data_IF_471561173361
#
_entry.id   IF_471561173361
#
_cell.length_a   1.000
_cell.length_b   1.000
_cell.length_c   1.000
_cell.angle_alpha   90.00
_cell.angle_beta   90.00
_cell.angle_gamma   90.00
#
_symmetry.space_group_name_H-M   'P 1'
#
loop_
_entity.id
_entity.type
_entity.pdbx_description
1 polymer ?
#
# COMPACT_ATOMS: atom_id res chain seq x y z
N UNK A 1 -0.88 19.96 9.04
CA UNK A 1 -2.73 19.97 8.77
C UNK A 1 -3.24 19.10 9.20
N UNK A 2 -3.99 19.68 10.60
CA UNK A 2 -4.69 18.94 11.30
C UNK A 2 -5.81 18.69 10.51
N UNK A 3 -6.60 17.74 10.23
CA UNK A 3 -7.42 17.00 8.83
C UNK A 3 -9.02 17.22 9.97
N UNK A 4 -9.06 18.19 10.79
CA UNK A 4 -10.75 18.52 11.03
C UNK A 4 -10.63 17.43 12.36
N UNK A 5 -9.68 16.57 12.55
CA UNK A 5 -10.01 15.64 13.82
C UNK A 5 -10.25 16.25 14.83
N UNK A 6 -10.99 16.28 16.31
CA UNK A 6 -10.13 17.02 17.27
C UNK A 6 -9.57 15.89 17.83
N UNK A 7 -8.23 16.70 18.99
CA UNK A 7 -7.27 15.59 19.07
C UNK A 7 -7.51 14.68 20.52
N UNK A 8 -8.85 15.17 21.01
CA UNK A 8 -9.49 14.51 21.56
C UNK A 8 -10.37 13.61 21.60
N UNK A 9 -10.54 13.22 20.16
CA UNK A 9 -11.39 11.97 19.21
C UNK A 9 -10.40 10.80 18.61
N UNK A 10 -8.97 10.80 19.47
CA UNK A 10 -8.26 9.31 18.63
C UNK A 10 -8.26 8.68 20.45
N UNK A 11 -8.03 7.96 20.77
CA UNK A 11 -7.34 7.52 21.97
C UNK A 11 -5.87 8.23 22.54
N UNK A 12 -5.74 8.77 23.87
CA UNK A 12 -4.28 8.87 24.11
C UNK A 12 -3.17 8.10 24.26
N UNK A 13 -2.39 8.29 22.98
CA UNK A 13 -1.08 6.68 22.80
C UNK A 13 -1.15 6.84 20.98
N UNK A 14 -2.08 7.14 20.90
CA UNK A 14 -1.88 6.80 18.88
C UNK A 14 -1.09 7.88 18.34
N UNK A 15 0.30 7.82 18.18
CA UNK A 15 1.28 8.34 18.10
C UNK A 15 1.05 8.64 16.24
N UNK A 16 0.18 8.55 15.90
CA UNK A 16 -0.04 7.80 14.08
C UNK A 16 -0.64 8.97 13.56
N UNK A 17 -1.61 9.31 14.19
CA UNK A 17 -2.61 10.20 13.25
C UNK A 17 -2.09 11.92 13.46
N UNK A 18 -1.19 11.67 14.94
CA UNK A 18 -0.77 13.12 15.07
C UNK A 18 0.30 13.40 14.44
N UNK A 19 0.99 11.92 14.00
CA UNK A 19 2.39 12.37 13.46
C UNK A 19 2.48 11.47 11.88
N UNK A 20 1.64 11.69 11.36
CA UNK A 20 1.29 10.94 10.06
C UNK A 20 2.32 11.08 9.16
N UNK A 21 3.37 12.34 9.19
CA UNK A 21 4.63 12.73 8.19
C UNK A 21 6.12 11.71 8.76
N UNK A 22 5.53 11.73 10.14
CA UNK A 22 6.83 10.70 11.02
C UNK A 22 6.36 9.28 10.79
N UNK A 23 5.22 9.09 10.38
CA UNK A 23 4.99 7.28 10.19
C UNK A 23 5.39 7.15 8.44
N UNK A 24 4.71 7.85 7.83
CA UNK A 24 5.21 8.22 6.42
C UNK A 24 6.55 8.20 6.47
N UNK A 25 7.34 9.08 6.97
CA UNK A 25 8.79 8.97 6.97
C UNK A 25 9.84 7.93 7.40
N UNK A 26 9.37 7.56 8.25
CA UNK A 26 9.95 6.10 8.79
C UNK A 26 10.58 4.72 7.92
N UNK A 27 9.51 5.08 6.29
CA UNK A 27 9.76 4.20 5.51
C UNK A 27 11.48 4.51 4.72
N UNK A 28 11.83 6.04 4.92
CA UNK A 28 12.57 6.45 4.02
C UNK A 28 14.20 5.56 4.47
N UNK A 29 14.16 4.77 6.04
CA UNK A 29 15.04 4.11 6.31
C UNK A 29 15.51 2.77 5.64
N UNK A 30 14.71 2.34 4.54
CA UNK A 30 14.53 1.46 4.04
C UNK A 30 15.19 1.76 2.38
N UNK A 31 15.55 3.09 2.24
CA UNK A 31 16.35 3.53 1.16
C UNK A 31 17.77 3.07 1.16
N UNK A 32 17.84 1.67 0.52
CA UNK A 32 19.29 1.60 0.14
C UNK A 32 19.34 1.19 -1.22
N UNK A 33 20.90 0.68 -1.40
CA UNK A 33 21.59 0.66 -3.24
C UNK A 33 21.79 -0.54 -3.10
N UNK A 34 21.98 -1.38 -2.15
CA UNK A 34 21.82 -2.58 -2.74
C UNK A 34 21.32 -3.67 -1.29
N UNK A 35 20.78 -4.79 -1.07
CA UNK A 35 20.22 -5.73 -0.59
C UNK A 35 21.61 -6.21 0.23
N UNK A 36 21.14 -6.78 2.27
CA UNK A 36 22.27 -7.86 2.60
C UNK A 36 22.28 -9.00 1.90
N UNK A 37 23.72 -9.22 1.93
CA UNK A 37 24.15 -11.00 1.29
C UNK A 37 23.83 -11.72 2.48
N UNK A 38 22.87 -12.44 2.41
CA UNK A 38 22.16 -13.52 3.33
C UNK A 38 21.17 -14.10 2.67
N UNK A 39 20.61 -14.93 3.18
CA UNK A 39 19.57 -15.97 2.78
C UNK A 39 18.14 -15.35 2.64
N UNK A 40 17.89 -14.18 3.31
CA UNK A 40 16.30 -13.81 3.52
C UNK A 40 15.87 -13.53 2.29
N UNK A 41 14.99 -13.37 1.98
CA UNK A 41 13.97 -12.96 1.25
C UNK A 41 13.93 -11.63 0.74
N UNK A 42 14.45 -11.04 -0.78
CA UNK A 42 14.93 -9.58 -1.09
C UNK A 42 13.15 -9.17 -1.49
N UNK A 43 12.43 -7.68 -0.67
CA UNK A 43 11.84 -7.38 -1.23
C UNK A 43 12.06 -6.04 -1.36
N UNK A 44 11.34 -5.61 -2.90
CA UNK A 44 11.60 -4.37 -3.20
C UNK A 44 10.11 -3.50 -3.51
N UNK A 45 10.07 -2.62 -2.93
CA UNK A 45 8.95 -1.99 -3.01
C UNK A 45 9.09 -0.44 -3.64
N UNK A 46 8.48 -0.18 -4.91
CA UNK A 46 8.87 0.75 -5.59
C UNK A 46 7.33 1.70 -5.89
N UNK A 47 7.51 3.41 -5.62
CA UNK A 47 6.19 4.20 -5.41
C UNK A 47 6.66 5.34 -4.95
N UNK A 48 5.87 6.21 -5.05
CA UNK A 48 5.57 7.38 -4.43
C UNK A 48 5.20 6.87 -2.90
N UNK A 49 4.45 8.45 -2.32
CA UNK A 49 3.47 8.23 -1.35
C UNK A 49 3.02 6.74 -1.46
N UNK A 50 2.01 6.41 -2.23
CA UNK A 50 1.30 4.87 -2.22
C UNK A 50 2.49 4.09 -2.34
N UNK A 51 3.73 4.31 -2.71
CA UNK A 51 4.43 3.02 -2.15
C UNK A 51 4.91 3.14 -0.79
N UNK A 52 5.09 4.16 -0.44
CA UNK A 52 5.34 4.24 1.68
C UNK A 52 3.82 3.77 1.90
N UNK A 53 2.85 3.59 1.20
CA UNK A 53 1.65 3.24 1.67
C UNK A 53 1.92 1.80 1.65
N UNK A 54 2.44 1.40 0.94
CA UNK A 54 2.53 -0.37 0.82
C UNK A 54 3.73 -1.00 1.57
N UNK A 55 4.91 -0.35 1.52
CA UNK A 55 6.01 -0.38 2.53
C UNK A 55 5.59 -0.32 3.82
N UNK A 56 4.25 0.48 4.24
CA UNK A 56 3.86 0.25 5.79
C UNK A 56 2.85 -1.05 5.56
N UNK A 57 2.38 -1.41 4.93
CA UNK A 57 1.23 -2.51 4.76
C UNK A 57 2.05 -3.83 4.94
N UNK A 58 3.50 -3.90 4.47
CA UNK A 58 4.64 -4.99 5.07
C UNK A 58 4.75 -4.79 6.14
N UNK A 59 5.47 -3.76 6.65
CA UNK A 59 6.03 -3.74 7.73
C UNK A 59 4.70 -3.84 8.64
N UNK A 60 4.23 -3.41 8.79
CA UNK A 60 2.34 -3.99 10.19
C UNK A 60 2.54 -5.23 10.10
N UNK A 61 2.42 -5.41 8.50
CA UNK A 61 2.52 -7.17 8.51
C UNK A 61 3.04 -8.22 8.89
N UNK A 62 3.97 -7.27 9.99
CA UNK A 62 5.01 -7.98 10.90
C UNK A 62 5.83 -8.69 9.74
N UNK A 63 6.56 -7.79 8.75
CA UNK A 63 7.78 -8.57 7.82
C UNK A 63 7.97 -8.30 9.42
N UNK A 64 8.97 -9.72 10.14
CA UNK A 64 10.15 -10.02 10.76
C UNK A 64 11.22 -9.75 10.38
N UNK A 65 11.68 -8.28 10.87
CA UNK A 65 13.00 -7.43 10.00
C UNK A 65 13.90 -8.31 10.61
N UNK A 66 14.65 -9.70 10.84
CA UNK A 66 14.94 -11.27 10.85
C UNK A 66 14.80 -12.15 9.90
N UNK A 67 13.54 -11.80 8.94
CA UNK A 67 13.06 -12.83 7.92
C UNK A 67 13.54 -12.16 6.44
N UNK A 68 13.14 -10.79 6.22
CA UNK A 68 13.13 -10.13 4.83
C UNK A 68 14.19 -9.04 5.18
N UNK A 69 14.44 -9.52 3.54
CA UNK A 69 15.28 -7.65 3.41
C UNK A 69 14.45 -6.61 2.75
N UNK A 70 14.06 -5.46 3.17
CA UNK A 70 13.24 -4.63 2.43
C UNK A 70 14.03 -3.03 1.97
N UNK A 71 13.73 -3.29 1.19
CA UNK A 71 14.09 -2.28 0.07
C UNK A 71 12.90 -0.94 0.07
N UNK A 72 13.39 0.54 -0.35
CA UNK A 72 12.15 0.91 -0.68
C UNK A 72 12.51 1.89 -1.80
N UNK A 73 11.97 2.22 -2.82
CA UNK A 73 12.96 3.07 -4.19
C UNK A 73 11.65 4.15 -4.13
N UNK A 74 11.84 5.58 -4.11
CA UNK A 74 10.78 6.76 -4.70
C UNK A 74 10.84 7.06 -5.55
N UNK A 75 10.27 6.45 -6.70
CA UNK A 75 9.57 6.91 -8.06
C UNK A 75 8.31 6.32 -8.18
N UNK A 76 7.77 6.26 -9.17
CA UNK A 76 6.44 6.38 -9.69
C UNK A 76 6.50 4.96 -10.88
N UNK A 77 5.50 4.57 -11.04
CA UNK A 77 5.44 2.96 -11.85
C UNK A 77 5.79 3.61 -13.32
N UNK A 78 5.30 4.81 -13.77
CA UNK A 78 5.92 5.35 -15.44
C UNK A 78 7.16 5.92 -15.54
N UNK A 79 7.50 5.95 -13.94
CA UNK A 79 8.82 6.38 -14.50
C UNK A 79 10.32 5.20 -14.09
N UNK A 80 9.80 3.84 -14.00
CA UNK A 80 10.87 2.75 -13.67
C UNK A 80 11.56 2.41 -14.67
N UNK A 81 11.24 3.02 -16.59
CA UNK A 81 11.79 2.56 -17.59
C UNK A 81 13.46 3.70 -17.66
N UNK A 82 13.35 4.76 -17.02
CA UNK A 82 14.74 5.25 -17.26
C UNK A 82 15.47 4.21 -16.38
N UNK A 83 16.71 4.18 -17.35
CA UNK A 83 18.03 3.22 -16.59
C UNK A 83 18.67 4.02 -15.38
N UNK A 84 18.25 3.93 -14.02
CA UNK A 84 19.26 4.30 -13.09
C UNK A 84 19.23 2.94 -12.65
N UNK A 85 21.07 2.88 -12.51
CA UNK A 85 21.63 1.51 -12.04
C UNK A 85 21.66 1.29 -11.09
N UNK A 86 21.05 2.23 -9.83
CA UNK A 86 20.98 1.66 -8.61
C UNK A 86 19.45 0.72 -8.37
N UNK A 87 18.54 1.50 -9.38
CA UNK A 87 17.26 0.84 -9.23
C UNK A 87 17.43 -0.88 -10.46
N UNK A 88 17.78 -0.51 -11.17
CA UNK A 88 18.40 -1.86 -12.09
C UNK A 88 18.95 -2.80 -10.97
N UNK A 89 20.02 -2.36 -10.62
CA UNK A 89 20.63 -3.20 -9.41
C UNK A 89 19.58 -4.15 -8.08
N UNK A 90 18.99 -3.10 -7.78
CA UNK A 90 17.86 -3.56 -6.82
C UNK A 90 16.74 -4.42 -7.01
N UNK A 91 16.64 -4.23 -8.54
CA UNK A 91 15.42 -5.17 -9.03
C UNK A 91 15.93 -6.56 -9.95
N UNK A 92 17.35 -6.55 -10.08
CA UNK A 92 17.93 -7.39 -10.70
C UNK A 92 18.03 -8.85 -9.36
N UNK A 93 18.73 -7.73 -7.63
CA UNK A 93 18.83 -8.55 -6.44
C UNK A 93 17.30 -8.81 -5.76
N UNK A 94 16.34 -8.66 -6.66
CA UNK A 94 14.97 -9.07 -5.71
C UNK A 94 14.47 -10.02 -5.87
N UNK A 95 14.00 -10.57 -4.72
CA UNK A 95 12.64 -11.70 -4.97
C UNK A 95 11.44 -11.51 -5.29
N UNK A 96 10.87 -10.14 -4.94
CA UNK A 96 9.67 -9.82 -5.16
C UNK A 96 9.86 -7.94 -5.40
N UNK A 97 9.02 -8.05 -6.44
CA UNK A 97 8.73 -6.30 -6.47
C UNK A 97 7.80 -6.00 -6.39
N UNK A 98 7.38 -4.71 -5.60
CA UNK A 98 5.98 -4.44 -5.56
C UNK A 98 5.44 -2.84 -5.71
N UNK A 99 4.58 -3.23 -6.66
CA UNK A 99 4.53 -1.93 -7.93
C UNK A 99 2.98 -1.23 -7.36
N UNK A 100 3.01 -0.26 -6.00
CA UNK A 100 1.73 0.06 -5.81
C UNK A 100 1.15 1.32 -7.14
N UNK A 101 0.20 0.96 -7.42
CA UNK A 101 -0.49 2.28 -8.17
C UNK A 101 -1.58 3.07 -7.72
N UNK A 102 -1.26 4.86 -8.02
CA UNK A 102 -2.05 5.33 -7.36
C UNK A 102 -3.72 5.51 -8.03
N UNK A 103 -4.48 6.27 -7.31
CA UNK A 103 -5.79 6.25 -7.40
C UNK A 103 -6.20 7.93 -8.77
N UNK A 104 -6.68 7.83 -9.50
CA UNK A 104 -6.86 9.04 -10.28
C UNK A 104 -6.87 9.39 -11.57
N UNK A 105 -6.66 8.06 -12.08
CA UNK A 105 -6.52 7.83 -13.84
C UNK A 105 -5.11 8.07 -14.24
N UNK A 106 -4.00 7.53 -13.60
CA UNK A 106 -2.58 7.85 -14.17
C UNK A 106 -2.40 6.92 -15.70
N UNK A 107 -1.30 7.30 -16.24
CA UNK A 107 -1.61 6.99 -17.60
C UNK A 107 -1.40 5.05 -17.90
N UNK A 108 -2.36 4.47 -18.09
CA UNK A 108 -1.98 3.07 -18.11
C UNK A 108 -1.41 2.50 -18.36
N UNK A 109 -0.95 2.99 -19.75
CA UNK A 109 0.11 2.69 -20.85
C UNK A 109 1.50 2.50 -20.14
N UNK A 110 1.62 3.89 -19.84
CA UNK A 110 3.04 3.99 -19.10
C UNK A 110 3.36 3.38 -17.93
N UNK A 111 2.08 3.19 -16.99
CA UNK A 111 2.40 2.29 -16.07
C UNK A 111 3.10 0.86 -16.72
N UNK A 112 1.96 0.08 -17.75
CA UNK A 112 2.41 -0.95 -17.87
C UNK A 112 3.79 -1.14 -18.71
N UNK A 113 3.92 -0.10 -19.87
CA UNK A 113 5.50 0.13 -20.50
C UNK A 113 6.54 -0.16 -19.26
N UNK A 114 6.63 0.67 -17.86
CA UNK A 114 7.23 0.60 -16.69
C UNK A 114 7.40 -0.91 -15.96
N UNK A 115 6.57 -1.42 -15.65
CA UNK A 115 6.34 -2.58 -15.56
C UNK A 115 7.00 -3.69 -16.55
N UNK A 116 6.53 -3.81 -17.77
CA UNK A 116 7.16 -4.78 -18.75
C UNK A 116 9.10 -3.87 -18.71
N UNK A 117 9.42 -2.88 -18.56
CA UNK A 117 10.86 -2.60 -18.32
C UNK A 117 11.19 -3.27 -17.01
N UNK A 118 10.99 -3.18 -15.94
CA UNK A 118 10.84 -3.96 -14.80
C UNK A 118 11.21 -5.29 -14.93
N UNK A 119 10.28 -5.95 -15.81
CA UNK A 119 10.44 -7.48 -16.05
C UNK A 119 11.61 -7.82 -16.84
N UNK A 120 12.01 -6.87 -17.61
CA UNK A 120 13.36 -7.07 -18.83
C UNK A 120 14.72 -7.26 -17.71
N UNK A 121 14.70 -6.87 -16.87
CA UNK A 121 15.50 -6.12 -15.88
C UNK A 121 15.89 -7.30 -14.66
N UNK A 122 14.73 -7.75 -14.37
CA UNK A 122 14.31 -8.47 -13.25
C UNK A 122 14.27 -10.04 -12.97
N UNK A 123 14.30 -11.07 -12.59
CA UNK A 123 13.35 -12.22 -12.24
C UNK A 123 12.47 -12.67 -11.31
N UNK A 124 12.29 -11.40 -10.49
CA UNK A 124 11.46 -11.18 -9.37
C UNK A 124 9.92 -11.66 -9.56
N UNK A 125 9.35 -11.91 -8.51
CA UNK A 125 8.10 -11.88 -8.83
C UNK A 125 6.84 -10.72 -8.74
N UNK A 126 6.82 -9.91 -9.97
CA UNK A 126 5.80 -8.75 -10.07
C UNK A 126 4.47 -8.89 -9.21
N UNK A 127 4.56 -7.82 -8.17
CA UNK A 127 3.29 -7.62 -6.77
C UNK A 127 2.68 -6.38 -7.09
N UNK A 128 1.56 -6.52 -8.10
CA UNK A 128 0.81 -5.00 -8.24
C UNK A 128 0.21 -4.61 -7.56
N UNK A 129 0.13 -3.71 -6.41
CA UNK A 129 -0.77 -3.44 -5.36
C UNK A 129 -1.56 -2.32 -6.43
N UNK A 130 -2.57 -2.89 -6.82
CA UNK A 130 -4.11 -2.13 -7.20
C UNK A 130 -4.31 -0.19 -6.44
N UNK A 131 -5.13 0.67 -7.18
CA UNK A 131 -5.25 1.82 -6.06
C UNK A 131 -6.11 1.16 -5.36
N UNK A 132 -5.98 2.31 -3.87
CA UNK A 132 -7.05 2.40 -2.79
C UNK A 132 -7.57 4.16 -3.32
N UNK A 133 -9.03 4.10 -2.75
CA UNK A 133 -9.14 5.28 -2.45
C UNK A 133 -10.35 5.29 -1.34
N UNK A 134 -10.63 6.20 -0.31
CA UNK A 134 -11.32 5.82 0.51
C UNK A 134 -13.10 6.94 0.30
N UNK A 135 -13.05 7.35 -1.16
CA UNK A 135 -14.39 7.96 -1.37
C UNK A 135 -14.47 9.42 -1.26
N UNK A 136 -15.49 10.02 0.14
CA UNK A 136 -15.44 11.25 0.47
C UNK A 136 -14.53 11.28 1.21
N UNK A 137 -14.31 12.65 1.68
CA UNK A 137 -13.76 12.92 2.87
C UNK A 137 -14.49 12.01 4.53
N UNK A 138 -13.36 11.53 4.97
CA UNK A 138 -14.06 11.20 6.41
C UNK A 138 -14.38 12.24 7.85
N UNK A 139 -14.29 13.53 7.19
CA UNK A 139 -14.24 14.51 8.57
C UNK A 139 -15.71 14.49 8.92
N UNK A 140 -16.84 14.27 8.60
CA UNK A 140 -17.99 14.11 9.04
C UNK A 140 -18.54 13.31 9.84
N UNK A 141 -17.91 11.84 9.85
CA UNK A 141 -17.35 10.39 11.09
C UNK A 141 -16.88 11.19 12.31
N UNK A 142 -16.34 12.54 12.15
CA UNK A 142 -15.50 12.73 13.71
C UNK A 142 -15.96 12.66 14.74
N UNK A 143 -17.62 13.29 14.72
CA UNK A 143 -18.49 13.77 15.39
C UNK A 143 -19.77 12.41 15.75
N UNK A 144 -19.51 10.94 15.13
CA UNK A 144 -20.01 10.17 15.30
C UNK A 144 -19.87 9.40 16.27
N UNK A 145 -20.82 8.34 16.91
CA UNK A 145 -20.41 7.42 18.05
C UNK A 145 -19.33 6.66 17.61
N UNK A 146 -18.83 5.75 18.34
CA UNK A 146 -18.30 4.80 18.34
C UNK A 146 -18.78 3.79 17.49
N UNK A 147 -20.02 3.32 17.94
CA UNK A 147 -20.69 2.20 17.35
C UNK A 147 -20.73 2.47 15.23
N UNK A 148 -21.67 3.83 15.61
CA UNK A 148 -21.20 4.65 13.93
C UNK A 148 -19.96 4.64 13.08
N UNK A 149 -19.25 4.69 13.53
CA UNK A 149 -17.54 4.71 13.27
C UNK A 149 -17.22 3.71 12.52
N UNK A 150 -17.53 2.51 13.67
CA UNK A 150 -17.22 0.75 13.17
C UNK A 150 -17.49 0.38 11.90
N UNK A 151 -19.01 0.39 11.78
CA UNK A 151 -20.00 0.30 10.83
C UNK A 151 -19.66 1.45 9.64
N UNK A 152 -19.06 2.34 9.28
CA UNK A 152 -18.93 3.44 8.58
C UNK A 152 -18.86 2.97 7.27
N UNK A 153 -18.95 3.34 6.07
CA UNK A 153 -18.31 2.99 4.39
C UNK A 153 -18.59 4.18 3.68
N UNK A 154 -17.49 3.97 3.14
CA UNK A 154 -17.55 5.35 2.32
C UNK A 154 -17.66 4.64 0.68
N UNK A 155 -18.17 5.61 0.19
CA UNK A 155 -18.63 5.17 -1.96
C UNK A 155 -17.31 5.31 -1.89
N UNK A 156 -17.09 4.42 -2.71
CA UNK A 156 -15.89 4.45 -3.95
C UNK A 156 -16.69 5.35 -5.44
N UNK A 157 -15.71 6.29 -5.85
CA UNK A 157 -15.79 6.77 -7.10
C UNK A 157 -15.89 6.18 -8.61
N UNK A 158 -17.25 6.08 -8.74
CA UNK A 158 -17.09 5.24 -10.19
C UNK A 158 -15.96 5.40 -11.09
N UNK A 159 -15.48 6.38 -10.94
CA UNK A 159 -14.27 6.30 -12.12
C UNK A 159 -13.09 5.39 -11.02
N UNK A 160 -13.20 5.50 -10.41
CA UNK A 160 -12.22 4.46 -9.54
C UNK A 160 -11.93 3.04 -9.85
N UNK A 161 -13.74 2.92 -9.23
CA UNK A 161 -13.78 1.43 -9.63
C UNK A 161 -13.51 0.77 -10.99
N UNK A 162 -13.71 1.79 -12.49
CA UNK A 162 -13.93 1.14 -13.18
C UNK A 162 -12.23 0.83 -14.14
N UNK A 163 -11.46 2.49 -13.59
CA UNK A 163 -9.95 2.35 -13.24
C UNK A 163 -9.53 1.51 -13.23
N UNK A 164 -9.91 0.79 -11.57
CA UNK A 164 -9.37 -0.63 -10.59
C UNK A 164 -9.41 -2.13 -11.77
N UNK A 165 -11.03 -2.03 -11.98
CA UNK A 165 -11.46 -3.00 -13.27
C UNK A 165 -10.08 -3.33 -14.41
N UNK A 166 -9.67 -2.01 -15.00
CA UNK A 166 -9.28 -2.16 -16.21
C UNK A 166 -7.42 -2.13 -15.74
N UNK A 167 -7.10 -2.03 -15.14
CA UNK A 167 -5.70 -2.19 -14.23
C UNK A 167 -5.58 -4.02 -13.91
N UNK A 168 -6.80 -4.23 -13.14
CA UNK A 168 -6.65 -5.93 -12.84
C UNK A 168 -6.59 -6.42 -14.33
N UNK A 169 -7.54 -6.44 -15.70
CA UNK A 169 -7.28 -6.67 -16.46
C UNK A 169 -6.13 -6.70 -17.66
N UNK A 170 -5.42 -5.52 -17.20
CA UNK A 170 -4.14 -5.87 -18.34
C UNK A 170 -3.06 -6.52 -16.80
N UNK A 171 -3.24 -6.31 -15.83
CA UNK A 171 -2.16 -7.18 -15.04
C UNK A 171 -2.61 -8.37 -15.09
N UNK A 172 -3.81 -9.19 -15.59
CA UNK A 172 -4.12 -10.51 -15.12
C UNK A 172 -3.11 -11.40 -15.66
N UNK A 173 -2.00 -11.13 -15.92
CA UNK A 173 -0.91 -11.94 -15.84
C UNK A 173 0.53 -11.96 -14.98
N UNK A 174 0.40 -10.94 -14.16
CA UNK A 174 0.64 -11.14 -13.03
C UNK A 174 0.22 -11.18 -11.52
N UNK A 175 0.72 -10.76 -10.12
CA UNK A 175 -0.07 -10.64 -9.24
C UNK A 175 -0.68 -9.78 -8.92
N UNK A 176 -1.65 -9.58 -9.17
CA UNK A 176 -2.61 -8.11 -8.59
C UNK A 176 -3.20 -8.65 -7.43
N UNK A 177 -2.89 -7.64 -6.98
CA UNK A 177 -3.79 -7.48 -5.05
C UNK A 177 -4.34 -6.54 -5.31
N UNK A 178 -5.93 -6.69 -5.40
CA UNK A 178 -7.03 -5.67 -5.43
C UNK A 178 -7.60 -5.09 -3.74
N UNK A 179 -6.77 -3.67 -3.81
CA UNK A 179 -6.75 -3.33 -2.69
C UNK A 179 -8.45 -2.20 -2.06
N UNK A 180 -9.33 -2.24 -3.10
CA UNK A 180 -10.53 -1.82 -2.95
C UNK A 180 -11.36 -3.22 -2.47
N UNK A 181 -11.48 -4.25 -2.96
CA UNK A 181 -11.50 -5.49 -2.34
C UNK A 181 -11.02 -5.85 -0.79
N UNK A 182 -9.97 -5.67 -0.46
CA UNK A 182 -9.94 -5.60 0.67
C UNK A 182 -10.14 -4.55 1.38
N UNK A 183 -10.54 -3.24 1.24
CA UNK A 183 -11.17 -2.44 2.04
C UNK A 183 -12.87 -2.53 1.81
N UNK A 184 -13.54 -3.17 1.15
CA UNK A 184 -14.65 -3.19 0.90
C UNK A 184 -15.33 -4.63 0.32
N UNK A 185 -16.88 -5.44 0.65
CA UNK A 185 -16.02 -6.70 -0.08
C UNK A 185 -16.95 -6.45 -1.74
N UNK A 186 -17.36 -5.39 -1.83
CA UNK A 186 -17.53 -5.18 -3.26
C UNK A 186 -16.69 -4.26 -4.18
N UNK A 187 -15.36 -3.68 -2.94
CA UNK A 187 -14.90 -2.50 -3.98
C UNK A 187 -15.62 -1.08 -4.02
N UNK A 188 -17.04 -1.41 -4.08
CA UNK A 188 -17.77 -0.45 -4.51
C UNK A 188 -17.30 0.64 -2.93
N UNK A 189 -17.83 0.14 -1.86
CA UNK A 189 -17.87 0.46 -0.63
C UNK A 189 -16.79 0.31 0.75
N UNK A 190 -15.95 1.17 1.16
CA UNK A 190 -14.76 0.71 2.04
C UNK A 190 -15.11 1.04 3.34
N UNK A 191 -14.79 0.46 3.89
CA UNK A 191 -14.39 0.44 5.27
C UNK A 191 -13.62 1.56 5.87
N UNK A 192 -13.80 2.63 6.38
CA UNK A 192 -12.92 4.25 6.78
C UNK A 192 -12.56 3.89 7.98
N UNK A 193 -12.39 3.16 8.90
CA UNK A 193 -12.35 2.63 10.22
C UNK A 193 -12.05 1.37 10.14
N UNK A 194 -11.38 1.40 11.63
CA UNK A 194 -11.32 -0.44 11.73
C UNK A 194 -12.04 -0.84 12.88
N UNK A 195 -12.12 -2.25 13.03
CA UNK A 195 -13.45 -2.14 14.80
C UNK A 195 -13.20 -2.02 15.82
N UNK A 196 -12.11 -1.22 16.23
CA UNK A 196 -12.06 -0.37 17.15
C UNK A 196 -13.01 1.09 17.28
N UNK A 197 -12.57 1.62 15.67
CA UNK A 197 -13.72 2.86 15.37
C UNK A 197 -12.07 3.80 14.77
N UNK A 198 -10.80 3.36 14.86
CA UNK A 198 -9.37 4.24 14.19
C UNK A 198 -9.78 4.38 12.73
N UNK A 199 -9.53 5.73 12.24
CA UNK A 199 -10.16 5.84 10.58
C UNK A 199 -8.27 4.94 10.25
N UNK A 200 -9.24 4.95 8.57
CA UNK A 200 -8.20 3.81 8.37
C UNK A 200 -7.16 4.69 7.03
N UNK A 201 -7.55 6.03 6.95
CA UNK A 201 -6.78 7.20 6.16
C UNK A 201 -7.24 8.08 6.87
N UNK A 202 -5.78 9.23 6.59
CA UNK A 202 -5.32 10.57 6.58
C UNK A 202 -6.38 11.36 5.63
N UNK A 203 -6.80 11.16 4.38
CA UNK A 203 -6.93 12.16 3.51
C UNK A 203 -7.51 11.47 2.13
N UNK A 204 -7.94 10.46 2.20
CA UNK A 204 -9.27 9.19 1.26
C UNK A 204 -7.94 8.48 0.55
N UNK A 205 -6.75 8.93 0.37
CA UNK A 205 -5.64 8.19 -0.39
C UNK A 205 -4.84 7.34 0.55
N UNK A 206 -4.27 7.88 1.47
CA UNK A 206 -2.81 7.46 2.14
C UNK A 206 -3.69 6.88 3.44
N UNK A 207 -2.58 6.09 4.25
CA UNK A 207 -3.14 4.99 5.12
C UNK A 207 -2.64 5.55 6.58
N UNK A 208 -3.23 5.67 7.77
CA UNK A 208 -2.99 5.60 8.94
C UNK A 208 -2.04 4.50 9.14
N UNK A 209 -1.15 4.58 10.38
CA UNK A 209 -0.93 3.03 10.52
C UNK A 209 -2.22 2.26 11.11
N UNK A 210 -3.32 2.36 11.20
CA UNK A 210 -4.08 1.77 11.50
C UNK A 210 -4.78 0.73 10.45
N UNK A 211 -4.60 1.33 9.02
CA UNK A 211 -5.30 1.46 7.90
C UNK A 211 -4.08 0.34 7.63
N UNK A 212 -2.87 0.64 7.72
CA UNK A 212 -2.07 -0.26 7.39
C UNK A 212 -1.92 -1.49 7.56
N UNK A 213 -1.90 -1.36 8.94
CA UNK A 213 -2.40 -2.91 9.79
C UNK A 213 -3.83 -3.39 9.72
N UNK A 214 -4.92 -2.63 9.18
CA UNK A 214 -5.90 -3.14 8.50
C UNK A 214 -6.19 -3.87 7.09
N UNK A 215 -5.20 -3.23 6.38
CA UNK A 215 -4.99 -3.94 5.02
C UNK A 215 -4.09 -5.08 5.32
N UNK A 216 -3.25 -5.01 6.10
CA UNK A 216 -1.93 -6.41 6.11
C UNK A 216 -2.48 -7.40 6.54
N UNK A 217 -3.90 -7.64 7.55
CA UNK A 217 -4.86 -8.67 8.12
C UNK A 217 -5.97 -9.21 7.15
N UNK A 218 -5.67 -7.86 6.14
CA UNK A 218 -7.26 -8.53 5.13
C UNK A 218 -6.28 -9.39 3.71
N UNK A 219 -5.03 -8.30 3.45
CA UNK A 219 -4.10 -9.13 2.49
C UNK A 219 -3.64 -10.62 2.77
N UNK A 220 -3.21 -11.01 4.53
CA UNK A 220 -3.22 -11.88 4.73
C UNK A 220 -4.21 -13.10 4.82
N UNK A 221 -5.48 -12.98 5.02
CA UNK A 221 -6.52 -13.86 5.12
C UNK A 221 -7.18 -14.08 3.35
N UNK A 222 -6.71 -13.24 2.80
CA UNK A 222 -7.14 -13.15 1.24
C UNK A 222 -5.88 -13.79 0.38
N UNK A 223 -5.13 -13.63 0.92
CA UNK A 223 -3.32 -14.09 -0.08
C UNK A 223 -2.49 -14.94 0.57
N UNK A 224 -2.93 -15.99 1.40
CA UNK A 224 -2.15 -16.66 2.54
C UNK A 224 -0.39 -17.06 2.23
N UNK A 225 -0.86 -17.56 0.66
CA UNK A 225 0.17 -18.07 0.28
C UNK A 225 1.47 -17.60 -0.41
N UNK A 226 0.98 -16.32 -1.18
CA UNK A 226 1.76 -15.34 -1.00
C UNK A 226 2.48 -14.49 0.12
N UNK A 227 1.44 -14.40 1.38
CA UNK A 227 1.99 -13.55 2.24
C UNK A 227 3.03 -14.59 3.19
N UNK A 228 3.03 -16.01 3.47
CA UNK A 228 4.10 -16.55 3.36
C UNK A 228 4.90 -16.70 2.65
N UNK A 229 5.40 -16.79 1.40
CA UNK A 229 6.40 -16.46 0.45
C UNK A 229 6.97 -15.22 1.09
N UNK A 230 6.52 -14.12 0.96
CA UNK A 230 6.93 -12.72 1.57
C UNK A 230 7.28 -12.78 3.11
N UNK A 231 7.33 -13.91 3.77
CA UNK A 231 7.77 -14.13 4.87
C UNK A 231 6.65 -13.21 5.82
N UNK A 232 5.23 -12.72 5.63
CA UNK A 232 4.76 -12.03 6.35
C UNK A 232 4.17 -12.64 7.54
N UNK A 233 3.90 -12.47 8.63
CA UNK A 233 3.39 -13.28 10.00
C UNK A 233 2.13 -12.76 10.27
N UNK A 234 0.76 -13.63 10.66
CA UNK A 234 -0.36 -13.19 10.42
C UNK A 234 -0.79 -12.47 12.10
#
# INVERSE_FOLDING_TARGET
>A
INNGFPSHTFPKGGDDVRNYAQYNARVFKYRTQSFPNNDLANVLVVGNSVGRDAANVLIEGAILESETNLAYWPTIPEDLCPRRSELEKLAAEADFIIIPIAPGGSNILAISQGVDCVRSISRAEIVIFGPKHFGANINPYASVSHYERQHARSKVRPDDVAYNSKLKEIFSGQTYIDLLDLLGPDGKKVSVFDSDGNPLTADRIHLTRYGAVFVAKRFFAAHPALARRLRLSP
#
